data_IF_732426701086
#
_entry.id   IF_732426701086
#
_cell.length_a   1.000
_cell.length_b   1.000
_cell.length_c   1.000
_cell.angle_alpha   90.00
_cell.angle_beta   90.00
_cell.angle_gamma   90.00
#
_symmetry.space_group_name_H-M   'P 1'
#
loop_
_entity.id
_entity.type
_entity.pdbx_description
1 polymer ?
#
# COMPACT_ATOMS: atom_id res chain seq x y z
N UNK A 1 -2.69 0.12 22.12
CA UNK A 1 -2.91 -1.01 21.18
C UNK A 1 -1.62 -2.03 20.31
N UNK A 2 -2.16 -3.43 20.25
CA UNK A 2 -0.66 -3.95 19.76
C UNK A 2 -1.31 -4.65 18.48
N UNK A 3 -0.68 -4.04 17.32
CA UNK A 3 -1.63 -4.53 15.62
C UNK A 3 -0.38 -5.70 15.79
N UNK A 4 -0.77 -6.73 15.70
CA UNK A 4 -0.10 -8.19 14.60
C UNK A 4 -0.51 -8.83 13.39
N UNK A 5 -2.25 -7.83 13.11
CA UNK A 5 -2.52 -8.61 11.80
C UNK A 5 -2.24 -7.94 10.98
N UNK A 6 -2.29 -8.13 9.73
CA UNK A 6 -1.88 -7.34 8.59
C UNK A 6 -3.23 -7.88 6.92
N UNK A 7 -3.70 -6.74 6.21
CA UNK A 7 -4.33 -7.30 5.24
C UNK A 7 -3.73 -6.27 3.96
N UNK A 8 -3.67 -7.47 3.04
CA UNK A 8 -3.04 -7.09 1.56
C UNK A 8 -4.02 -7.14 0.81
N UNK A 9 -5.13 -5.89 -0.14
CA UNK A 9 -6.08 -6.29 -1.10
C UNK A 9 -5.09 -6.06 -2.37
N UNK A 10 -5.20 -7.25 -2.67
CA UNK A 10 -4.91 -8.04 -4.35
C UNK A 10 -5.84 -8.47 -5.10
N UNK A 11 -7.21 -8.48 -4.99
CA UNK A 11 -8.23 -8.88 -5.92
C UNK A 11 -8.71 -8.64 -7.10
N UNK A 12 -8.36 -7.43 -7.16
CA UNK A 12 -8.34 -6.54 -8.52
C UNK A 12 -7.62 -7.30 -9.79
N UNK A 13 -8.18 -8.02 -10.44
CA UNK A 13 -8.11 -8.50 -11.66
C UNK A 13 -7.63 -7.13 -12.75
N UNK A 14 -7.81 -5.98 -12.59
CA UNK A 14 -7.27 -5.24 -13.18
C UNK A 14 -7.63 -5.21 -14.55
N UNK A 15 -8.45 -4.44 -15.07
CA UNK A 15 -8.91 -4.07 -16.18
C UNK A 15 -7.98 -3.21 -17.02
N UNK A 16 -7.43 -2.30 -16.39
CA UNK A 16 -6.57 -1.14 -16.89
C UNK A 16 -4.90 -1.93 -17.96
N UNK A 17 -4.53 -2.67 -17.52
CA UNK A 17 -3.72 -3.70 -17.76
C UNK A 17 -3.55 -4.66 -18.46
N UNK A 18 -5.01 -4.74 -18.95
CA UNK A 18 -5.71 -5.79 -19.96
C UNK A 18 -4.44 -5.85 -21.37
N UNK A 19 -4.71 -7.08 -22.14
CA UNK A 19 -4.98 -8.59 -21.44
C UNK A 19 -3.51 -8.87 -20.71
N UNK A 20 -2.60 -8.30 -20.36
CA UNK A 20 -1.68 -8.92 -19.82
C UNK A 20 -2.00 -9.80 -17.95
N UNK A 21 -2.92 -8.25 -17.47
CA UNK A 21 -3.74 -8.59 -15.92
C UNK A 21 -4.52 -10.26 -15.70
N UNK A 22 -4.88 -10.69 -17.43
CA UNK A 22 -5.85 -11.57 -16.98
C UNK A 22 -4.79 -13.44 -16.83
N UNK A 23 -3.65 -13.00 -17.54
CA UNK A 23 -2.74 -14.21 -17.39
C UNK A 23 -1.31 -13.79 -16.12
N UNK A 24 -0.92 -13.16 -16.00
CA UNK A 24 -0.15 -12.08 -14.96
C UNK A 24 -0.79 -11.65 -13.63
N UNK A 25 -0.35 -12.07 -12.53
CA UNK A 25 -1.01 -11.52 -11.50
C UNK A 25 0.06 -10.38 -11.02
N UNK A 26 -0.50 -9.30 -11.18
CA UNK A 26 0.24 -7.49 -10.82
C UNK A 26 1.16 -7.96 -9.64
N UNK A 27 0.48 -8.17 -8.50
CA UNK A 27 1.16 -8.33 -7.19
C UNK A 27 2.64 -9.48 -7.63
N UNK A 28 2.48 -10.28 -8.82
CA UNK A 28 3.54 -10.68 -8.79
C UNK A 28 4.57 -10.22 -9.88
N UNK A 29 4.17 -9.31 -10.40
CA UNK A 29 5.37 -8.24 -11.61
C UNK A 29 6.44 -7.96 -10.63
N UNK A 30 8.11 -8.57 -11.00
CA UNK A 30 9.11 -8.51 -10.28
C UNK A 30 9.70 -6.83 -10.30
N UNK A 31 10.11 -6.76 -9.25
CA UNK A 31 10.13 -5.22 -9.42
C UNK A 31 12.24 -5.56 -8.89
N UNK A 32 12.81 -4.71 -9.00
CA UNK A 32 14.50 -4.54 -8.15
C UNK A 32 14.04 -3.90 -6.59
N UNK A 33 14.01 -4.36 -5.75
CA UNK A 33 13.91 -3.77 -4.64
C UNK A 33 15.02 -3.10 -4.06
N UNK A 34 15.10 -2.43 -2.87
CA UNK A 34 16.21 -2.01 -2.12
C UNK A 34 17.61 -2.51 -1.46
N UNK A 35 17.09 -3.65 -1.40
CA UNK A 35 18.16 -4.89 -1.50
C UNK A 35 19.30 -5.31 -2.62
N UNK A 36 18.39 -4.56 -4.11
CA UNK A 36 19.34 -4.78 -5.65
C UNK A 36 18.61 -6.74 -6.06
N UNK A 37 17.65 -7.07 -5.26
CA UNK A 37 17.30 -8.35 -5.48
C UNK A 37 16.00 -7.71 -6.24
N UNK A 38 15.58 -8.78 -7.65
CA UNK A 38 14.10 -8.95 -7.99
C UNK A 38 13.27 -9.49 -7.21
N UNK A 39 12.40 -9.15 -6.83
CA UNK A 39 11.06 -9.44 -5.79
C UNK A 39 9.88 -9.48 -6.47
N UNK A 40 8.52 -10.38 -6.78
CA UNK A 40 7.36 -10.02 -6.86
C UNK A 40 6.94 -8.86 -5.66
N UNK A 41 6.31 -7.99 -6.56
CA UNK A 41 5.81 -6.71 -5.70
C UNK A 41 4.94 -7.17 -4.49
N UNK A 42 4.34 -8.50 -4.39
CA UNK A 42 3.53 -8.73 -3.28
C UNK A 42 4.69 -8.62 -1.91
N UNK A 43 5.73 -9.66 -2.01
CA UNK A 43 6.95 -10.04 -1.19
C UNK A 43 7.19 -8.97 -0.79
N UNK A 44 7.44 -7.97 -1.16
CA UNK A 44 7.65 -6.61 -1.06
C UNK A 44 6.95 -5.44 -0.17
N UNK A 45 5.87 -5.38 -0.34
CA UNK A 45 4.41 -5.22 0.44
C UNK A 45 4.28 -6.22 1.81
N UNK A 46 4.78 -7.45 1.80
CA UNK A 46 4.78 -8.22 3.35
C UNK A 46 5.59 -8.19 4.12
N UNK A 47 6.91 -7.63 2.98
CA UNK A 47 8.44 -7.75 4.30
C UNK A 47 8.25 -6.44 4.65
N UNK A 48 7.27 -5.23 4.26
CA UNK A 48 7.45 -3.93 4.57
C UNK A 48 6.60 -4.12 6.08
N UNK A 49 4.97 -5.10 5.89
CA UNK A 49 4.70 -5.52 7.07
C UNK A 49 5.25 -5.78 8.39
N UNK A 50 5.89 -7.26 7.83
CA UNK A 50 6.70 -8.36 8.83
C UNK A 50 7.83 -6.86 9.09
N UNK A 51 8.85 -6.17 8.76
CA UNK A 51 9.41 -5.59 9.84
C UNK A 51 8.87 -4.35 10.20
N UNK A 52 7.36 -3.78 10.30
CA UNK A 52 7.10 -3.18 11.27
C UNK A 52 6.67 -3.68 12.33
N UNK A 53 6.27 -5.11 12.33
CA UNK A 53 5.99 -5.94 13.30
C UNK A 53 4.87 -6.38 13.49
N UNK A 54 4.06 -6.50 12.30
CA UNK A 54 3.12 -7.36 11.91
C UNK A 54 3.18 -9.02 12.19
N UNK A 55 2.92 -9.81 12.90
CA UNK A 55 2.87 -11.36 13.01
C UNK A 55 2.26 -12.12 11.69
N UNK A 56 0.77 -12.26 11.60
CA UNK A 56 0.16 -12.10 10.22
C UNK A 56 -0.45 -11.98 9.27
N UNK A 57 -0.51 -12.40 8.33
CA UNK A 57 -0.78 -11.25 6.94
C UNK A 57 -2.00 -12.00 6.47
N UNK A 58 -2.79 -11.18 6.10
CA UNK A 58 -3.41 -12.07 5.00
C UNK A 58 -3.74 -11.09 3.52
N UNK A 59 -4.12 -12.24 2.63
CA UNK A 59 -3.94 -11.72 1.19
C UNK A 59 -5.16 -12.06 0.27
N UNK A 60 -6.07 -10.67 0.60
CA UNK A 60 -6.69 -10.38 -0.13
C UNK A 60 -7.16 -10.97 -1.72
N UNK A 61 -7.25 -12.32 -2.49
CA UNK A 61 -6.82 -12.18 -3.83
C UNK A 61 -8.27 -12.77 -4.54
N UNK A 62 -7.88 -12.59 -6.30
CA UNK A 62 -9.60 -13.03 -6.75
C UNK A 62 -9.51 -14.58 -6.68
N UNK A 63 -10.91 -15.20 -7.22
CA UNK A 63 -10.88 -16.42 -6.88
C UNK A 63 -9.95 -17.17 -7.81
N UNK A 64 -9.16 -18.51 -7.27
CA UNK A 64 -7.90 -19.02 -8.02
C UNK A 64 -6.78 -18.14 -7.74
N UNK A 65 -5.88 -17.40 -6.92
CA UNK A 65 -5.16 -16.75 -6.87
C UNK A 65 -4.59 -17.18 -6.21
N UNK A 66 -4.76 -17.50 -5.00
CA UNK A 66 -4.18 -17.87 -3.86
C UNK A 66 -3.15 -19.38 -4.14
N UNK A 67 -3.75 -20.15 -4.86
CA UNK A 67 -3.40 -21.46 -5.29
C UNK A 67 -2.32 -21.12 -5.72
N UNK A 68 -2.12 -20.09 -6.66
CA UNK A 68 -0.89 -19.79 -7.49
C UNK A 68 -0.25 -18.60 -6.96
N UNK A 69 -0.59 -18.02 -5.95
CA UNK A 69 0.52 -17.01 -5.40
C UNK A 69 1.41 -18.19 -4.90
N UNK A 70 0.96 -19.10 -3.69
CA UNK A 70 1.72 -20.35 -3.31
C UNK A 70 2.76 -21.07 -4.27
N UNK A 71 2.32 -21.20 -5.59
CA UNK A 71 2.87 -22.29 -6.06
C UNK A 71 4.16 -21.46 -6.79
N UNK A 72 3.92 -20.20 -7.06
CA UNK A 72 5.01 -19.64 -7.87
C UNK A 72 6.17 -19.29 -6.33
N UNK A 73 5.49 -19.02 -5.24
CA UNK A 73 6.67 -18.69 -3.87
C UNK A 73 7.25 -20.06 -3.79
N UNK A 74 6.46 -21.26 -3.64
CA UNK A 74 7.62 -22.50 -3.93
C UNK A 74 8.47 -22.67 -4.88
N UNK A 75 8.37 -22.26 -5.91
CA UNK A 75 9.17 -22.72 -7.03
C UNK A 75 10.03 -21.38 -7.23
N UNK A 76 10.08 -20.39 -6.73
CA UNK A 76 10.68 -19.39 -6.75
C UNK A 76 11.72 -19.72 -5.31
N UNK A 77 11.48 -20.44 -4.55
CA UNK A 77 11.99 -20.71 -3.39
C UNK A 77 13.32 -21.97 -3.67
N UNK A 78 12.56 -23.06 -4.41
CA UNK A 78 13.05 -23.96 -4.48
C UNK A 78 14.41 -23.95 -5.67
N UNK A 79 13.84 -22.85 -6.72
CA UNK A 79 14.83 -22.06 -7.87
C UNK A 79 16.44 -21.74 -6.98
N UNK A 80 15.74 -20.84 -5.84
CA UNK A 80 16.65 -19.97 -5.27
C UNK A 80 17.70 -20.88 -4.48
N UNK A 81 17.33 -22.18 -3.55
CA UNK A 81 18.32 -23.16 -3.04
C UNK A 81 18.83 -23.98 -3.97
N UNK A 82 18.28 -24.55 -5.20
CA UNK A 82 18.80 -25.18 -6.29
C UNK A 82 19.71 -24.48 -7.10
N UNK A 83 19.66 -23.45 -7.57
CA UNK A 83 20.71 -22.81 -8.23
C UNK A 83 22.22 -22.05 -7.53
N UNK A 84 21.15 -21.32 -6.35
CA UNK A 84 22.73 -20.87 -5.64
C UNK A 84 22.81 -21.73 -4.25
N UNK A 85 22.77 -22.84 -4.64
CA UNK A 85 23.58 -23.52 -3.59
C UNK A 85 24.72 -22.81 -2.21
N UNK A 86 24.22 -22.61 -1.47
CA UNK A 86 25.27 -22.05 -0.61
C UNK A 86 26.11 -20.68 -0.37
N UNK A 87 24.94 -19.96 -1.22
CA UNK A 87 25.39 -18.53 -1.66
C UNK A 87 24.39 -17.91 -0.19
N UNK A 88 24.66 -16.94 0.55
CA UNK A 88 24.61 -16.19 1.75
C UNK A 88 23.32 -15.47 1.33
N UNK A 89 23.12 -14.64 0.17
CA UNK A 89 21.82 -14.00 -0.33
C UNK A 89 20.65 -14.89 -0.33
N UNK A 90 21.32 -15.57 -1.12
CA UNK A 90 19.92 -16.74 -1.74
C UNK A 90 19.63 -17.31 -0.36
N UNK A 91 20.14 -17.83 0.18
CA UNK A 91 19.52 -18.46 1.90
C UNK A 91 18.80 -17.56 2.28
N UNK A 92 19.21 -16.47 2.63
CA UNK A 92 18.27 -15.45 3.10
C UNK A 92 17.00 -15.16 2.54
N UNK A 93 16.64 -14.86 1.34
CA UNK A 93 15.69 -15.08 0.68
C UNK A 93 14.86 -15.98 0.64
N UNK A 94 15.72 -17.53 -0.19
CA UNK A 94 14.78 -18.74 0.77
C UNK A 94 14.06 -18.67 1.96
N UNK A 95 14.77 -18.43 2.86
CA UNK A 95 14.32 -18.02 4.10
C UNK A 95 13.16 -16.73 4.15
N UNK A 96 13.10 -15.92 4.05
CA UNK A 96 12.19 -14.36 3.66
C UNK A 96 10.64 -15.38 3.14
N UNK A 97 11.13 -16.16 1.85
CA UNK A 97 10.25 -16.90 1.48
C UNK A 97 9.35 -17.62 2.23
N UNK A 98 9.87 -18.73 3.49
CA UNK A 98 9.45 -19.88 3.70
C UNK A 98 8.87 -18.71 4.98
N UNK A 99 9.06 -18.07 5.49
CA UNK A 99 8.64 -17.17 6.31
C UNK A 99 7.30 -16.48 6.00
N UNK A 100 7.28 -15.95 4.78
CA UNK A 100 5.66 -15.31 3.96
C UNK A 100 4.96 -16.45 3.90
N UNK A 101 5.68 -17.66 3.60
CA UNK A 101 4.25 -19.05 2.92
C UNK A 101 3.86 -19.53 4.20
N UNK A 102 4.37 -18.98 5.81
CA UNK A 102 4.12 -20.10 7.13
C UNK A 102 3.43 -19.06 7.98
N UNK A 103 3.79 -17.36 7.36
CA UNK A 103 2.57 -16.87 8.38
C UNK A 103 1.38 -15.83 7.06
N UNK A 104 1.06 -16.38 6.25
CA UNK A 104 0.04 -15.28 5.12
C UNK A 104 -0.80 -16.27 4.55
N UNK A 105 -2.33 -16.60 4.98
CA UNK A 105 -2.87 -16.53 4.53
C UNK A 105 -3.63 -15.84 3.09
N UNK A 106 -4.38 -16.97 2.49
CA UNK A 106 -5.27 -16.40 1.12
C UNK A 106 -6.83 -16.47 1.25
N UNK A 107 -7.19 -15.26 1.47
CA UNK A 107 -8.46 -15.68 1.30
C UNK A 107 -9.31 -14.87 0.10
N UNK A 108 -10.53 -15.71 -0.48
CA UNK A 108 -10.82 -15.16 -1.53
C UNK A 108 -12.00 -14.22 -1.49
N UNK A 109 -11.71 -12.95 -2.60
CA UNK A 109 -12.63 -12.02 -2.75
C UNK A 109 -14.22 -12.56 -3.48
N UNK A 110 -14.97 -13.32 -3.69
CA UNK A 110 -15.57 -14.45 -4.42
C UNK A 110 -16.10 -13.77 -5.65
N UNK A 111 -16.84 -12.00 -5.42
CA UNK A 111 -17.29 -11.48 -5.86
C UNK A 111 -16.66 -10.45 -6.13
N UNK A 112 -16.37 -9.44 -7.33
CA UNK A 112 -15.37 -8.59 -7.83
C UNK A 112 -16.15 -7.24 -7.25
N UNK A 113 -17.02 -6.91 -6.02
CA UNK A 113 -17.81 -6.08 -5.60
C UNK A 113 -17.18 -4.58 -5.47
N UNK A 114 -16.25 -4.04 -5.27
CA UNK A 114 -15.12 -2.59 -4.56
C UNK A 114 -14.45 -3.37 -3.75
N UNK A 115 -13.38 -2.24 -3.13
CA UNK A 115 -12.33 -2.02 -2.08
C UNK A 115 -12.98 -2.34 -0.67
N UNK A 116 -14.32 -1.65 -0.47
CA UNK A 116 -14.73 -1.83 0.79
C UNK A 116 -14.96 -3.37 0.93
N UNK A 117 -15.86 -4.05 -0.17
CA UNK A 117 -16.12 -5.61 0.12
C UNK A 117 -14.48 -6.67 0.23
N UNK A 118 -13.53 -5.77 -0.28
CA UNK A 118 -12.49 -6.61 -0.24
C UNK A 118 -12.02 -6.29 0.98
N UNK A 119 -11.73 -5.64 1.43
CA UNK A 119 -11.45 -5.41 3.13
C UNK A 119 -12.27 -6.03 3.85
N UNK A 120 -13.96 -6.08 3.75
CA UNK A 120 -14.84 -6.84 4.70
C UNK A 120 -14.70 -8.27 4.19
N UNK A 121 -13.45 -9.05 3.27
CA UNK A 121 -13.66 -10.20 3.42
C UNK A 121 -12.35 -10.62 4.90
N UNK A 122 -11.88 -9.88 5.35
CA UNK A 122 -10.91 -10.14 5.82
C UNK A 122 -11.34 -10.53 7.15
N UNK A 123 -12.85 -10.09 7.80
CA UNK A 123 -13.28 -9.92 9.12
C UNK A 123 -13.46 -11.47 9.91
N UNK A 124 -13.04 -12.45 9.24
CA UNK A 124 -12.97 -13.86 10.17
C UNK A 124 -11.55 -14.01 10.67
N UNK A 125 -10.22 -13.37 9.74
CA UNK A 125 -9.10 -13.91 9.69
C UNK A 125 -8.85 -12.82 10.81
N UNK A 126 -8.85 -11.44 10.80
CA UNK A 126 -8.70 -10.12 12.01
C UNK A 126 -9.31 -10.74 13.08
N UNK A 127 -10.80 -10.98 13.59
CA UNK A 127 -11.00 -11.48 14.53
C UNK A 127 -11.12 -10.88 15.41
N UNK A 128 -11.68 -9.33 15.33
CA UNK A 128 -12.10 -8.50 16.72
C UNK A 128 -10.69 -7.68 16.63
N UNK A 129 -9.63 -8.09 16.45
CA UNK A 129 -8.04 -7.70 16.59
C UNK A 129 -8.17 -6.50 15.61
N UNK A 130 -6.94 -4.76 16.41
CA UNK A 130 -6.68 -3.87 14.93
C UNK A 130 -6.00 -4.54 14.29
N UNK A 131 -6.34 -3.89 13.14
CA UNK A 131 -5.03 -4.36 12.02
C UNK A 131 -4.60 -3.64 11.32
N UNK A 132 -3.42 -3.95 9.86
CA UNK A 132 -3.08 -3.16 9.66
C UNK A 132 -4.15 -3.28 7.75
N UNK A 133 -3.85 -2.73 7.38
CA UNK A 133 -4.07 -2.85 5.67
C UNK A 133 -3.53 -2.17 4.80
N UNK A 134 -2.90 -2.71 3.82
CA UNK A 134 -1.70 -2.03 2.51
C UNK A 134 -2.74 -2.41 1.48
N UNK A 135 -2.07 -2.29 0.63
CA UNK A 135 -2.65 -2.42 -1.16
C UNK A 135 -1.84 -2.67 -1.67
N UNK A 136 -2.08 -4.20 -2.60
CA UNK A 136 -1.31 -4.86 -3.06
C UNK A 136 -0.88 -3.62 -3.97
N UNK A 137 -0.96 -2.98 -5.01
CA UNK A 137 -0.27 -2.84 -6.37
C UNK A 137 0.53 -1.16 -5.42
N UNK A 138 0.68 -0.74 -4.23
CA UNK A 138 1.49 0.47 -4.01
C UNK A 138 2.56 -0.14 -2.83
N UNK A 139 3.42 0.28 -3.29
CA UNK A 139 5.02 0.38 -3.18
C UNK A 139 5.36 2.02 -2.04
N UNK A 140 6.43 1.73 -1.04
CA UNK A 140 6.39 2.77 -0.28
C UNK A 140 7.87 2.50 0.07
N UNK A 141 8.47 4.15 0.30
CA UNK A 141 9.89 4.17 0.57
C UNK A 141 9.77 5.39 1.33
N UNK A 142 10.44 5.04 2.68
CA UNK A 142 10.55 5.89 3.93
C UNK A 142 11.77 6.78 3.52
N UNK A 143 11.54 7.99 3.90
CA UNK A 143 12.60 9.15 3.73
C UNK A 143 13.40 8.91 5.40
N UNK A 144 13.09 7.98 6.32
CA UNK A 144 13.15 7.85 7.52
C UNK A 144 14.12 6.79 7.42
N UNK A 145 15.43 7.23 7.96
CA UNK A 145 16.75 5.55 7.57
C UNK A 145 15.79 4.54 9.09
N UNK A 146 16.39 3.58 8.41
CA UNK A 146 16.16 2.43 9.81
C UNK A 146 14.41 2.28 10.17
N UNK A 147 13.36 3.36 9.41
CA UNK A 147 11.96 3.23 9.93
C UNK A 147 11.53 3.16 8.36
N UNK A 148 10.46 1.90 8.57
CA UNK A 148 9.70 1.70 7.57
C UNK A 148 8.12 3.09 7.76
N UNK A 149 7.87 2.96 6.56
CA UNK A 149 6.57 3.73 6.19
C UNK A 149 5.17 3.30 6.99
N UNK A 150 5.37 1.94 7.58
CA UNK A 150 4.27 1.04 8.19
C UNK A 150 4.31 1.36 9.46
N UNK A 151 5.81 1.71 9.75
CA UNK A 151 5.97 1.78 11.25
C UNK A 151 6.17 3.01 11.77
N UNK A 152 6.00 3.64 11.23
CA UNK A 152 5.04 5.19 11.21
C UNK A 152 3.96 5.28 11.98
N UNK A 153 3.31 4.38 11.15
CA UNK A 153 1.64 4.52 11.13
C UNK A 153 1.57 3.68 12.28
N UNK A 154 1.63 2.61 12.81
CA UNK A 154 1.59 1.48 13.47
C UNK A 154 2.11 2.44 15.34
N UNK A 155 2.67 2.98 15.49
CA UNK A 155 3.11 3.72 16.46
C UNK A 155 2.49 4.65 16.71
N UNK A 156 2.08 5.39 15.72
CA UNK A 156 0.97 6.43 16.08
C UNK A 156 -0.50 5.61 16.51
N UNK A 157 -1.02 4.82 16.25
CA UNK A 157 -2.21 4.10 16.29
C UNK A 157 -1.97 3.47 17.46
N UNK A 158 -1.07 2.59 17.89
CA UNK A 158 -0.52 2.19 18.97
C UNK A 158 -0.68 3.47 20.24
N UNK A 159 -0.13 4.15 20.28
CA UNK A 159 -0.06 5.39 21.02
C UNK A 159 -1.56 6.11 21.32
N UNK A 160 -1.84 6.31 20.09
CA UNK A 160 -3.47 7.03 20.69
C UNK A 160 -4.58 6.17 20.63
N UNK A 161 -4.58 4.73 20.98
CA UNK A 161 -5.33 3.88 21.10
C UNK A 161 -6.45 3.90 19.99
N UNK A 162 -6.38 4.13 18.66
CA UNK A 162 -7.54 4.25 17.64
C UNK A 162 -7.09 4.13 16.09
N UNK A 163 -7.84 4.26 15.42
CA UNK A 163 -8.17 4.10 13.54
C UNK A 163 -7.24 5.20 13.41
N UNK A 164 -6.11 5.09 12.48
CA UNK A 164 -4.81 6.05 11.91
C UNK A 164 -4.49 5.84 10.29
N UNK A 165 -4.80 6.60 9.72
CA UNK A 165 -4.70 6.56 7.99
C UNK A 165 -3.62 7.37 7.65
N UNK A 166 -2.62 6.58 7.13
CA UNK A 166 -1.39 7.81 6.55
C UNK A 166 -1.76 8.84 5.11
N UNK A 167 -1.20 9.76 5.09
CA UNK A 167 -1.80 10.43 3.64
C UNK A 167 -0.43 11.56 3.94
N UNK A 168 -0.47 11.74 2.72
CA UNK A 168 1.00 13.16 1.95
C UNK A 168 -0.25 13.84 1.43
N UNK A 169 0.29 15.20 1.36
CA UNK A 169 -0.17 16.70 0.92
C UNK A 169 0.51 16.55 -0.65
N UNK A 170 -0.70 16.48 -1.50
CA UNK A 170 -0.89 16.30 -2.14
C UNK A 170 -0.78 17.73 -3.32
N UNK A 171 -0.72 17.85 -4.79
CA UNK A 171 -0.71 19.21 -5.20
C UNK A 171 -2.17 18.56 -5.79
N UNK A 172 -2.89 19.83 -6.29
CA UNK A 172 -4.02 19.92 -6.27
C UNK A 172 -4.43 19.33 -8.02
N UNK A 173 -3.63 19.51 -8.94
CA UNK A 173 -3.66 18.79 -10.02
C UNK A 173 -3.69 17.18 -10.00
N UNK A 174 -3.64 16.74 -8.90
CA UNK A 174 -3.59 14.99 -8.62
C UNK A 174 -4.47 14.56 -7.37
N UNK A 175 -5.17 15.06 -6.63
CA UNK A 175 -5.59 14.86 -6.03
C UNK A 175 -7.24 13.72 -6.54
N UNK A 176 -7.67 14.10 -7.60
CA UNK A 176 -8.71 13.74 -8.27
C UNK A 176 -8.20 11.91 -8.64
N UNK A 177 -7.32 11.47 -7.99
CA UNK A 177 -6.75 10.27 -7.82
C UNK A 177 -6.70 9.40 -6.80
N UNK A 178 -7.17 10.03 -5.73
CA UNK A 178 -7.18 9.69 -4.13
C UNK A 178 -8.20 9.69 -3.42
N UNK A 179 -8.51 9.11 -2.09
CA UNK A 179 -9.32 9.77 -1.27
C UNK A 179 -8.40 11.03 -0.69
N UNK A 180 -9.70 12.07 -0.45
CA UNK A 180 -8.61 13.24 -0.12
C UNK A 180 -9.69 14.10 1.17
N UNK A 181 -8.59 14.11 1.72
CA UNK A 181 -9.17 14.79 3.52
C UNK A 181 -8.77 16.02 3.98
N UNK A 182 -9.94 16.50 4.54
CA UNK A 182 -9.95 17.80 5.87
C UNK A 182 -9.73 17.39 7.31
N UNK A 183 -9.23 18.03 8.44
CA UNK A 183 -9.23 17.81 9.89
C UNK A 183 -8.31 19.17 10.44
N UNK A 184 -8.31 18.53 11.52
CA UNK A 184 -7.76 19.65 12.57
C UNK A 184 -6.44 18.81 12.84
N UNK A 185 -5.54 20.19 12.83
CA UNK A 185 -4.18 19.72 13.45
C UNK A 185 -4.07 19.16 14.65
N UNK A 186 -3.82 18.09 15.09
CA UNK A 186 -3.56 17.55 16.45
C UNK A 186 -2.66 18.79 17.62
N UNK A 187 -3.67 19.27 18.54
CA UNK A 187 -1.84 19.72 19.04
C UNK A 187 -0.63 19.04 19.66
N UNK A 188 0.25 19.63 19.78
CA UNK A 188 1.86 19.46 20.10
C UNK A 188 2.08 17.88 19.04
N UNK A 189 1.23 17.68 18.14
CA UNK A 189 1.95 16.97 17.11
C UNK A 189 1.98 17.23 15.80
N UNK A 190 2.79 17.53 15.23
CA UNK A 190 3.34 17.60 13.86
C UNK A 190 2.87 16.58 12.45
N UNK A 191 2.11 17.33 11.84
CA UNK A 191 1.77 16.06 10.83
C UNK A 191 0.77 15.51 11.43
N UNK A 192 0.19 15.46 12.11
CA UNK A 192 -1.24 14.71 12.78
C UNK A 192 -2.24 15.50 12.91
N UNK A 193 -3.27 14.82 12.02
CA UNK A 193 -4.87 15.58 11.86
C UNK A 193 -6.13 14.61 12.94
N UNK A 194 -6.77 15.18 13.68
CA UNK A 194 -8.36 14.26 13.21
C UNK A 194 -8.85 14.54 12.45
N UNK A 195 -9.54 13.68 11.86
CA UNK A 195 -10.14 13.56 10.65
C UNK A 195 -11.65 14.21 10.75
N UNK A 196 -12.08 15.07 10.41
CA UNK A 196 -13.40 15.84 9.69
C UNK A 196 -14.30 15.20 8.89
N UNK A 197 -13.27 15.06 7.60
CA UNK A 197 -14.08 15.18 6.48
C UNK A 197 -13.30 14.38 5.31
N UNK A 198 -14.21 13.45 4.28
CA UNK A 198 -13.33 12.97 3.10
C UNK A 198 -14.19 13.06 2.06
N UNK A 199 -13.24 12.49 0.94
CA UNK A 199 -14.53 12.79 0.34
C UNK A 199 -13.48 11.43 -1.32
N UNK A 200 -13.62 10.74 -1.70
CA UNK A 200 -13.33 9.97 -2.90
C UNK A 200 -13.30 10.83 -4.08
N UNK A 201 -11.43 11.06 -4.32
CA UNK A 201 -11.17 11.47 -5.82
C UNK A 201 -12.58 12.96 -6.22
N UNK A 202 -12.39 14.03 -5.57
CA UNK A 202 -12.92 15.08 -5.82
C UNK A 202 -12.77 15.31 -6.56
N UNK A 203 -13.55 16.55 -7.28
CA UNK A 203 -12.93 17.96 -8.41
C UNK A 203 -12.21 18.69 -7.60
N UNK A 204 -11.18 19.75 -8.40
CA UNK A 204 -10.41 20.76 -7.72
C UNK A 204 -11.66 21.49 -6.81
N UNK A 205 -12.52 22.06 -7.87
CA UNK A 205 -13.48 22.83 -7.34
C UNK A 205 -14.46 22.44 -6.09
N UNK A 206 -14.54 21.25 -5.82
CA UNK A 206 -15.22 20.46 -4.19
C UNK A 206 -14.33 20.57 -3.56
N UNK A 207 -12.50 20.16 -3.34
CA UNK A 207 -11.74 20.45 -2.89
C UNK A 207 -11.39 21.67 -2.21
N UNK A 208 -11.76 22.81 -3.17
CA UNK A 208 -11.55 24.44 -2.55
C UNK A 208 -12.13 24.55 -2.01
N UNK A 209 -13.86 23.60 -2.07
CA UNK A 209 -15.13 24.32 -0.96
C UNK A 209 -14.70 23.35 0.18
N UNK A 210 -14.34 23.03 -0.04
CA UNK A 210 -14.83 21.20 1.59
C UNK A 210 -13.70 20.38 2.01
N UNK A 211 -12.15 20.69 1.62
CA UNK A 211 -11.57 20.34 1.93
C UNK A 211 -10.06 20.76 1.98
N UNK A 212 -10.18 22.06 2.18
CA UNK A 212 -9.24 22.88 2.56
C UNK A 212 -8.92 22.47 4.24
N UNK A 213 -7.10 22.38 4.55
CA UNK A 213 -6.80 22.17 5.66
C UNK A 213 -6.37 23.26 6.53
N UNK A 214 -6.42 23.78 7.70
CA UNK A 214 -5.62 24.87 7.97
C UNK A 214 -4.38 24.31 8.41
N UNK A 215 -3.31 25.56 8.00
CA UNK A 215 -1.78 25.28 8.39
C UNK A 215 -1.29 24.53 6.67
N UNK A 216 -1.83 23.79 6.04
CA UNK A 216 -1.54 23.24 4.57
C UNK A 216 -1.29 24.55 3.43
N UNK A 217 0.12 24.39 2.49
CA UNK A 217 0.37 24.78 1.42
C UNK A 217 -1.17 25.13 0.78
N UNK A 218 -1.34 26.24 0.63
CA UNK A 218 -2.10 26.59 -0.82
C UNK A 218 -1.94 25.71 -2.28
N UNK A 219 -2.85 25.17 -2.59
CA UNK A 219 -3.04 24.27 -3.96
C UNK A 219 -2.18 22.83 -3.42
N UNK A 220 -2.24 22.30 -1.92
CA UNK A 220 -1.63 21.22 -1.25
C UNK A 220 -3.57 21.20 -0.56
N UNK A 221 -3.72 19.20 -0.72
CA UNK A 221 -4.55 18.52 -0.11
C UNK A 221 -4.02 17.69 0.54
N UNK A 222 -4.51 16.70 1.79
CA UNK A 222 -3.84 15.84 2.50
C UNK A 222 -4.98 14.43 1.83
N UNK A 223 -3.96 13.79 1.19
CA UNK A 223 -4.83 12.52 -0.03
C UNK A 223 -3.83 11.51 0.78
N UNK A 224 -4.92 10.18 0.91
CA UNK A 224 -4.34 8.82 1.68
C UNK A 224 -3.61 8.09 0.35
N UNK A 225 -2.18 7.89 1.83
CA UNK A 225 -0.77 7.26 1.12
C UNK A 225 -1.21 5.68 1.16
N UNK A 226 -3.01 4.97 1.11
CA UNK A 226 -2.79 3.77 1.03
C UNK A 226 -2.47 2.99 1.78
N UNK A 227 -2.45 3.65 3.29
CA UNK A 227 -1.88 2.20 4.31
C UNK A 227 -3.09 2.93 5.58
N UNK A 228 -3.37 2.05 6.35
CA UNK A 228 -4.21 2.11 7.04
C UNK A 228 -4.10 1.17 8.38
N UNK A 229 -4.04 1.78 9.67
CA UNK A 229 -4.81 0.69 10.65
C UNK A 229 -5.74 0.75 11.18
N UNK A 230 -6.79 0.25 11.63
CA UNK A 230 -8.00 0.28 11.81
C UNK A 230 -8.43 -0.82 13.04
N UNK A 231 -9.15 -0.23 13.97
CA UNK A 231 -10.22 -0.85 14.63
C UNK A 231 -10.74 -1.72 14.30
N UNK A 232 -11.40 -2.97 15.15
CA UNK A 232 -12.91 -3.66 14.34
C UNK A 232 -13.95 -3.00 14.35
N UNK A 233 -13.94 -2.02 14.63
CA UNK A 233 -15.55 -1.17 14.10
C UNK A 233 -15.49 -0.54 12.92
N UNK A 234 -14.56 -0.55 12.21
CA UNK A 234 -14.71 -0.61 10.53
C UNK A 234 -15.73 -1.62 9.56
N UNK A 235 -14.98 -2.73 10.38
CA UNK A 235 -16.26 -4.05 9.61
C UNK A 235 -17.45 -3.99 9.64
N UNK A 236 -18.18 -3.21 11.24
CA UNK A 236 -19.71 -2.99 11.41
C UNK A 236 -20.12 -2.07 10.54
N UNK A 237 -19.62 -1.14 9.96
CA UNK A 237 -19.68 0.09 9.05
C UNK A 237 -19.59 -0.83 7.68
N UNK A 238 -18.66 -1.25 7.41
CA UNK A 238 -18.79 -1.68 6.26
C UNK A 238 -20.07 -2.87 5.93
N UNK A 239 -20.19 -3.75 7.70
CA UNK A 239 -20.93 -4.75 7.09
C UNK A 239 -22.95 -4.14 6.98
N UNK A 240 -22.93 -2.75 7.55
CA UNK A 240 -24.02 -1.75 7.26
C UNK A 240 -24.19 -0.97 5.64
N UNK A 241 -22.89 -0.75 5.12
CA UNK A 241 -22.83 -0.39 3.94
C UNK A 241 -22.77 -1.37 2.82
N UNK A 242 -22.78 -2.38 3.00
CA UNK A 242 -23.14 -3.71 2.25
C UNK A 242 -24.35 -3.61 2.23
N UNK A 243 -25.33 -3.31 2.91
CA UNK A 243 -27.03 -3.80 2.65
C UNK A 243 -27.56 -2.77 1.72
N UNK A 244 -26.86 -1.75 1.24
CA UNK A 244 -27.44 -0.58 1.02
C UNK A 244 -26.89 -0.10 -0.41
N UNK A 245 -26.04 -0.95 -1.01
CA UNK A 245 -25.67 -0.19 -2.35
C UNK A 245 -24.63 -1.49 -3.21
N UNK A 246 -24.11 -1.69 -4.34
CA UNK A 246 -23.58 -2.66 -4.74
C UNK A 246 -21.85 -2.36 -5.37
N UNK A 247 -21.36 -1.32 -5.20
CA UNK A 247 -19.84 -1.46 -5.24
C UNK A 247 -19.13 -0.44 -4.45
N UNK A 248 -18.82 -1.16 -3.39
CA UNK A 248 -18.81 -0.84 -2.05
C UNK A 248 -17.22 0.03 -2.07
N UNK A 249 -17.40 1.18 -1.69
CA UNK A 249 -15.87 2.21 -1.80
C UNK A 249 -15.71 2.17 -0.48
N UNK A 250 -14.21 2.22 0.19
CA UNK A 250 -14.41 2.14 1.42
C UNK A 250 -14.26 3.32 2.02
N UNK A 251 -13.98 4.80 1.43
CA UNK A 251 -14.31 6.09 1.61
C UNK A 251 -15.44 6.76 2.36
N UNK A 252 -16.88 6.13 1.68
CA UNK A 252 -17.94 6.16 2.75
C UNK A 252 -18.02 5.54 4.35
N UNK A 253 -17.74 4.26 4.36
CA UNK A 253 -16.89 3.59 5.55
C UNK A 253 -15.77 4.21 6.16
N UNK A 254 -15.21 5.25 5.82
CA UNK A 254 -13.85 6.00 6.23
C UNK A 254 -14.76 7.25 6.94
N UNK A 255 -15.55 7.87 6.40
CA UNK A 255 -16.60 8.84 6.37
C UNK A 255 -17.19 8.12 7.80
N UNK A 256 -17.82 7.71 7.87
CA UNK A 256 -19.04 7.07 9.35
C UNK A 256 -17.61 6.92 10.03
N UNK A 257 -17.02 6.01 10.00
CA UNK A 257 -15.72 6.10 11.02
C UNK A 257 -15.07 7.39 11.49
N UNK A 258 -14.61 8.30 10.92
CA UNK A 258 -14.64 9.59 11.27
C UNK A 258 -15.72 10.44 12.19
N UNK A 259 -16.84 10.10 12.27
CA UNK A 259 -18.10 10.32 12.48
C UNK A 259 -18.01 10.06 13.99
N UNK A 260 -18.06 8.25 13.91
CA UNK A 260 -18.23 7.46 15.29
C UNK A 260 -17.16 7.31 16.37
N UNK A 261 -16.16 7.55 15.55
CA UNK A 261 -14.34 7.10 16.45
C UNK A 261 -13.82 8.04 16.36
N UNK A 262 -12.70 8.47 17.00
CA UNK A 262 -11.46 9.06 17.00
C UNK A 262 -10.77 8.24 15.74
N UNK A 263 -10.46 9.13 15.03
CA UNK A 263 -9.70 9.10 13.36
C UNK A 263 -8.82 9.81 13.42
N UNK A 264 -7.31 9.43 13.03
CA UNK A 264 -6.23 10.31 12.93
C UNK A 264 -5.60 10.04 11.69
N UNK A 265 -5.20 11.24 10.86
CA UNK A 265 -4.78 10.94 10.06
C UNK A 265 -2.94 11.40 10.27
N UNK A 266 -2.15 10.65 9.89
CA UNK A 266 -0.88 10.56 9.94
C UNK A 266 -0.05 11.17 8.60
N UNK A 267 0.73 12.25 8.44
CA UNK A 267 1.06 12.58 7.39
C UNK A 267 2.52 12.00 7.35
N UNK A 268 3.14 10.60 6.23
CA UNK A 268 4.14 9.80 6.38
C UNK A 268 4.85 10.47 5.92
N UNK A 269 6.16 10.46 6.72
CA UNK A 269 7.76 10.68 5.91
C UNK A 269 7.98 9.72 4.75
N UNK A 270 7.34 9.70 4.13
CA UNK A 270 7.92 9.11 2.89
C UNK A 270 7.39 9.00 1.44
N UNK A 271 7.22 8.24 0.15
CA UNK A 271 6.56 8.70 -0.83
C UNK A 271 5.83 6.62 -0.91
N UNK A 272 4.88 7.03 -1.87
CA UNK A 272 4.21 5.75 -2.18
C UNK A 272 4.51 5.65 -3.76
N UNK A 273 4.49 4.12 -4.36
CA UNK A 273 4.49 4.81 -5.79
C UNK A 273 3.11 3.57 -6.00
N UNK A 274 1.83 4.05 -6.96
CA UNK A 274 1.14 3.91 -7.38
C UNK A 274 1.33 2.79 -8.79
N UNK A 275 1.35 1.57 -8.68
CA UNK A 275 1.66 0.55 -9.76
C UNK A 275 0.85 0.48 -10.79
N UNK A 276 -0.70 1.11 -10.36
CA UNK A 276 -1.70 0.53 -11.36
C UNK A 276 -1.72 1.76 -12.53
N UNK A 277 -0.79 2.85 -12.55
CA UNK A 277 -0.77 3.60 -13.32
C UNK A 277 0.20 3.26 -14.32
N UNK A 278 -0.21 3.93 -15.76
CA UNK A 278 0.64 3.66 -17.11
C UNK A 278 2.14 3.92 -17.00
N UNK A 279 3.02 4.83 -16.24
CA UNK A 279 4.50 4.75 -15.88
C UNK A 279 4.46 4.47 -14.47
N UNK A 280 3.55 3.69 -14.10
CA UNK A 280 3.56 3.71 -12.69
C UNK A 280 5.02 2.47 -11.65
N UNK A 281 4.96 1.50 -12.46
CA UNK A 281 6.16 0.53 -12.44
C UNK A 281 7.29 1.05 -12.79
N UNK A 282 7.51 1.69 -13.94
CA UNK A 282 8.69 2.77 -14.20
C UNK A 282 9.13 3.56 -13.24
N UNK A 283 8.56 4.79 -12.82
CA UNK A 283 8.52 5.43 -10.87
C UNK A 283 8.94 4.81 -9.97
N UNK A 284 7.99 3.45 -9.53
CA UNK A 284 8.74 3.13 -8.89
C UNK A 284 10.25 2.13 -8.86
N UNK A 285 10.23 1.38 -10.00
CA UNK A 285 11.99 1.24 -10.04
C UNK A 285 13.06 1.96 -9.96
N UNK A 286 12.68 3.40 -10.92
CA UNK A 286 13.38 4.08 -10.52
C UNK A 286 13.74 4.49 -8.96
N UNK A 287 13.25 4.41 -8.43
CA UNK A 287 12.46 5.11 -6.81
C UNK A 287 12.78 4.44 -5.74
N UNK A 288 12.68 2.91 -5.83
CA UNK A 288 13.63 1.73 -5.52
C UNK A 288 15.19 1.59 -5.10
N UNK A 289 15.62 1.47 -6.74
CA UNK A 289 16.86 2.23 -7.00
C UNK A 289 17.59 2.82 -6.31
N UNK A 290 16.96 4.32 -6.57
CA UNK A 290 17.57 5.42 -6.02
C UNK A 290 17.80 5.30 -4.34
N UNK A 291 16.92 4.24 -3.86
CA UNK A 291 16.74 4.40 -2.51
C UNK A 291 17.76 3.22 -1.53
N UNK A 292 17.93 2.38 -2.56
CA UNK A 292 18.74 0.95 -2.32
C UNK A 292 19.73 1.08 -2.48
N UNK A 293 20.64 -0.60 -2.43
CA UNK A 293 22.03 -0.38 -2.92
C UNK A 293 21.92 -0.42 -4.06
N UNK A 294 21.29 -0.35 -5.08
CA UNK A 294 21.37 -0.06 -6.13
C UNK A 294 21.37 1.09 -6.57
N UNK A 295 21.74 2.24 -5.78
CA UNK A 295 21.41 3.87 -5.90
C UNK A 295 22.23 4.57 -6.92
N UNK A 296 23.89 3.83 -7.14
CA UNK A 296 24.49 4.40 -8.04
C UNK A 296 24.59 4.00 -9.56
N UNK A 297 24.23 2.30 -9.38
CA UNK A 297 23.84 2.02 -10.61
C UNK A 297 22.68 2.68 -11.45
N UNK A 298 22.06 2.65 -10.54
CA UNK A 298 20.61 3.42 -11.21
C UNK A 298 20.43 4.40 -11.47
N UNK A 299 21.30 5.02 -11.25
CA UNK A 299 21.42 7.09 -11.35
C UNK A 299 22.81 6.99 -12.68
N UNK A 300 23.67 6.39 -12.67
CA UNK A 300 24.27 6.33 -13.76
C UNK A 300 23.67 5.72 -15.03
N UNK A 301 22.71 4.55 -14.97
CA UNK A 301 21.63 4.44 -15.95
C UNK A 301 20.67 5.18 -16.58
N UNK A 302 20.46 6.12 -15.27
CA UNK A 302 19.25 7.00 -15.71
C UNK A 302 20.54 8.11 -16.71
N UNK A 303 21.11 8.31 -16.31
CA UNK A 303 22.55 9.51 -16.71
C UNK A 303 22.90 9.01 -18.30
N UNK A 304 23.16 7.99 -19.07
CA UNK A 304 23.66 7.53 -19.78
C UNK A 304 22.37 7.47 -20.61
N UNK A 305 21.29 6.54 -20.19
CA UNK A 305 19.81 6.77 -20.99
C UNK A 305 19.42 8.40 -21.34
N UNK A 306 19.46 8.87 -20.31
CA UNK A 306 19.60 10.30 -20.84
C UNK A 306 20.51 11.02 -22.21
N UNK A 307 21.48 10.82 -21.85
CA UNK A 307 22.56 11.48 -22.68
C UNK A 307 22.61 10.81 -24.27
N UNK A 308 22.08 9.30 -24.26
CA UNK A 308 21.57 8.64 -25.66
C UNK A 308 20.71 9.30 -26.22
N UNK A 309 19.13 9.75 -25.19
CA UNK A 309 17.85 10.47 -25.76
C UNK A 309 18.13 11.74 -26.52
N UNK A 310 19.08 12.29 -25.94
CA UNK A 310 19.66 13.37 -26.79
C UNK A 310 20.22 13.23 -28.18
N UNK A 311 20.95 12.14 -28.36
CA UNK A 311 22.29 12.02 -29.83
C UNK A 311 20.84 11.55 -30.79
N UNK A 312 19.69 11.22 -30.23
CA UNK A 312 18.71 10.50 -31.31
C UNK A 312 17.97 11.45 -31.32
N UNK A 313 17.88 12.77 -31.47
CA UNK A 313 17.26 13.96 -31.76
C UNK A 313 17.92 14.66 -33.07
N UNK A 314 19.14 14.76 -33.64
CA UNK A 314 19.72 15.26 -34.10
C UNK A 314 20.05 14.13 -35.57
N UNK A 315 19.64 13.41 -35.53
CA UNK A 315 19.70 12.51 -36.94
C UNK A 315 18.67 11.89 -37.13
#
# INVERSE_FOLDING_TARGET
MKIKKGVITAAARGQRLYPVADTIQKAMLPVIDIDGLHKPVIQIIAEEAFASGIEELCIICAPGDGEKYVNAFKSLRDNLIGSYQGIDWADKQAAAIDHLLSHVQFIEQKEPLGYGHAVYCAKEFVNDEPFLLLLGDYLYISNLQQKRCTTQLIELASQENCSVSAVNPTIEHQINRYGTLTGKQVSNSSGVYEIEKIIEKPSLSLAELELLTPGLRVGYYLCFFGMHVFTPAIFDILQKQMEEENNYLLTPALQELALTDKYLALEVKGKRYDLSRKNGILRAQIALGLAGDAHDETLNTLVEALAEANQHQFN
#
